data_IF_550219417387
#
_entry.id   IF_550219417387
#
_cell.length_a   1.000
_cell.length_b   1.000
_cell.length_c   1.000
_cell.angle_alpha   90.00
_cell.angle_beta   90.00
_cell.angle_gamma   90.00
#
_symmetry.space_group_name_H-M   'P 1'
#
loop_
_entity.id
_entity.type
_entity.pdbx_description
1 polymer ?
#
# COMPACT_ATOMS: atom_id res chain seq x y z
N UNK A 1 28.82 11.81 -20.06
CA UNK A 1 29.25 11.55 -18.96
C UNK A 1 28.27 10.93 -17.81
N UNK A 2 27.98 9.17 -17.61
CA UNK A 2 26.92 8.65 -17.00
C UNK A 2 27.13 8.93 -15.39
N UNK A 3 26.05 9.23 -15.03
CA UNK A 3 25.81 9.92 -13.35
C UNK A 3 25.83 8.04 -13.04
N UNK A 4 26.25 7.71 -12.34
CA UNK A 4 26.63 5.94 -12.26
C UNK A 4 26.67 5.90 -10.49
N UNK A 5 27.47 6.74 -9.69
CA UNK A 5 27.88 7.03 -8.79
C UNK A 5 26.96 6.77 -7.58
N UNK A 6 25.30 6.73 -7.41
CA UNK A 6 24.48 7.21 -5.95
C UNK A 6 23.96 5.74 -5.83
N UNK A 7 23.86 4.84 -6.98
CA UNK A 7 22.86 3.59 -6.35
C UNK A 7 23.90 2.36 -5.73
N UNK A 8 25.51 2.75 -6.36
CA UNK A 8 26.62 1.75 -5.51
C UNK A 8 26.29 1.97 -4.26
N UNK A 9 26.76 3.13 -3.89
CA UNK A 9 26.69 3.27 -1.94
C UNK A 9 25.01 2.89 -1.45
N UNK A 10 24.16 2.86 -1.94
CA UNK A 10 22.60 2.63 -1.44
C UNK A 10 22.65 0.52 -1.27
N UNK A 11 23.59 -0.18 -2.43
CA UNK A 11 23.21 -1.34 -2.02
C UNK A 11 24.28 -1.81 -1.12
N UNK A 12 25.36 -1.91 -0.65
CA UNK A 12 26.18 -1.85 -0.23
C UNK A 12 26.20 -2.20 1.22
N UNK A 13 25.01 -1.23 1.78
CA UNK A 13 24.70 -1.42 3.09
C UNK A 13 23.41 -2.69 3.40
N UNK A 14 22.96 -3.13 2.44
CA UNK A 14 21.69 -3.80 3.05
C UNK A 14 22.30 -5.84 3.10
N UNK A 15 23.09 -5.95 2.94
CA UNK A 15 23.43 -7.26 2.78
C UNK A 15 22.99 -8.38 3.76
N UNK A 16 23.13 -7.09 4.90
CA UNK A 16 21.98 -8.31 6.34
C UNK A 16 20.79 -8.20 6.50
N UNK A 17 19.81 -7.18 5.53
CA UNK A 17 18.64 -6.97 6.49
C UNK A 17 17.44 -8.02 6.38
N UNK A 18 16.89 -8.00 7.56
CA UNK A 18 15.69 -8.99 7.68
C UNK A 18 14.19 -8.50 6.92
N UNK A 19 14.40 -7.31 6.78
CA UNK A 19 13.06 -6.69 6.67
C UNK A 19 12.87 -5.54 5.14
N UNK A 20 12.59 -6.19 4.26
CA UNK A 20 12.56 -5.87 3.05
C UNK A 20 10.91 -6.04 2.81
N UNK A 21 9.84 -4.88 2.29
CA UNK A 21 8.88 -5.08 1.91
C UNK A 21 8.47 -4.93 0.95
N UNK A 22 8.68 -5.60 -0.07
CA UNK A 22 8.22 -5.38 -1.63
C UNK A 22 6.43 -6.24 -1.50
N UNK A 23 5.88 -4.49 -2.42
CA UNK A 23 4.44 -4.46 -3.05
C UNK A 23 4.07 -5.05 -4.03
N UNK A 24 3.24 -5.70 -4.61
CA UNK A 24 3.45 -6.43 -5.52
C UNK A 24 1.42 -6.04 -6.34
N UNK A 25 1.67 -5.95 -7.83
CA UNK A 25 0.27 -5.81 -8.52
C UNK A 25 -0.07 -6.61 -9.40
N UNK A 26 -1.18 -6.67 -9.55
CA UNK A 26 -2.19 -7.39 -11.07
C UNK A 26 -3.11 -6.54 -11.55
N UNK A 27 -2.86 -6.34 -13.31
CA UNK A 27 -4.13 -6.29 -13.88
C UNK A 27 -4.91 -8.01 -13.85
N UNK A 28 -6.34 -7.55 -13.85
CA UNK A 28 -7.01 -8.54 -13.89
C UNK A 28 -8.62 -8.02 -14.20
N UNK A 29 -8.97 -8.62 -15.54
CA UNK A 29 -10.22 -9.01 -16.15
C UNK A 29 -10.92 -9.79 -15.60
N UNK A 30 -12.03 -9.63 -15.35
CA UNK A 30 -13.26 -10.00 -14.57
C UNK A 30 -12.89 -11.41 -13.77
N UNK A 31 -13.88 -11.77 -12.99
CA UNK A 31 -14.99 -12.49 -12.78
C UNK A 31 -15.40 -12.53 -11.18
N UNK A 32 -16.82 -11.83 -10.97
CA UNK A 32 -17.48 -12.02 -9.91
C UNK A 32 -17.27 -13.27 -8.89
N UNK A 33 -17.14 -12.94 -7.93
CA UNK A 33 -17.49 -13.88 -6.72
C UNK A 33 -18.11 -13.09 -5.56
N UNK A 34 -19.37 -13.80 -5.18
CA UNK A 34 -20.66 -13.44 -4.27
C UNK A 34 -19.69 -13.57 -2.53
N UNK A 35 -19.19 -12.86 -1.48
CA UNK A 35 -18.95 -13.84 -0.54
C UNK A 35 -20.64 -13.40 0.12
N UNK A 36 -21.23 -14.24 1.12
CA UNK A 36 -22.03 -15.02 1.60
C UNK A 36 -21.46 -14.80 3.20
N UNK A 37 -20.93 -14.20 4.30
CA UNK A 37 -20.74 -14.40 5.64
C UNK A 37 -22.36 -14.04 6.65
N UNK A 38 -22.59 -15.01 6.61
CA UNK A 38 -24.27 -14.80 7.82
C UNK A 38 -23.08 -15.47 8.82
N UNK A 39 -22.70 -14.15 9.99
CA UNK A 39 -23.10 -14.60 11.49
C UNK A 39 -23.54 -13.35 12.61
N UNK A 40 -24.66 -13.06 12.76
CA UNK A 40 -24.78 -12.04 13.80
C UNK A 40 -24.39 -12.26 14.94
N UNK A 41 -23.80 -11.34 15.32
CA UNK A 41 -23.18 -10.70 16.69
C UNK A 41 -24.03 -10.13 17.33
N UNK A 42 -24.03 -10.32 18.61
CA UNK A 42 -25.20 -9.63 19.08
C UNK A 42 -24.44 -8.44 19.79
N UNK A 43 -24.94 -7.22 19.71
CA UNK A 43 -24.11 -6.48 20.91
C UNK A 43 -24.29 -6.34 22.55
N UNK A 44 -22.72 -6.26 22.99
CA UNK A 44 -22.52 -5.88 24.38
C UNK A 44 -20.99 -4.51 24.73
N UNK A 45 -21.80 -4.08 25.28
CA UNK A 45 -20.49 -2.54 25.25
C UNK A 45 -19.76 -2.54 26.43
N UNK A 46 -18.77 -3.78 26.46
CA UNK A 46 -17.53 -3.46 27.16
C UNK A 46 -16.50 -4.55 26.61
N UNK A 47 -16.02 -3.47 25.80
CA UNK A 47 -14.55 -3.42 25.68
C UNK A 47 -13.42 -4.45 26.11
N UNK A 48 -14.18 -5.83 26.40
CA UNK A 48 -12.48 -6.76 26.81
C UNK A 48 -11.67 -6.55 25.39
N UNK A 49 -10.46 -6.09 25.96
CA UNK A 49 -8.90 -6.07 25.10
C UNK A 49 -8.47 -7.70 24.49
N UNK A 50 -9.59 -8.22 23.79
CA UNK A 50 -9.24 -9.57 22.84
C UNK A 50 -8.98 -9.52 22.07
N UNK A 51 -7.96 -9.64 20.98
CA UNK A 51 -7.30 -9.67 19.51
C UNK A 51 -8.58 -10.28 18.68
N UNK A 52 -9.34 -9.77 17.93
CA UNK A 52 -10.13 -9.80 16.78
C UNK A 52 -9.23 -10.75 15.64
N UNK A 53 -9.69 -12.27 15.86
CA UNK A 53 -9.06 -13.27 14.95
C UNK A 53 -10.21 -13.06 13.86
N UNK A 54 -10.18 -13.18 12.36
CA UNK A 54 -11.13 -13.11 11.47
C UNK A 54 -10.56 -14.54 11.21
N UNK A 55 -11.16 -15.56 10.87
CA UNK A 55 -10.54 -17.24 10.90
C UNK A 55 -11.30 -17.10 9.05
N UNK A 56 -10.17 -17.25 8.34
CA UNK A 56 -10.36 -17.18 6.78
C UNK A 56 -10.36 -18.81 6.57
N UNK A 57 -11.10 -19.30 5.99
CA UNK A 57 -11.82 -20.59 6.39
C UNK A 57 -11.30 -21.04 4.46
N UNK A 58 -10.95 -20.83 3.70
CA UNK A 58 -10.62 -20.92 2.09
C UNK A 58 -9.26 -20.95 1.55
N UNK A 59 -7.98 -20.90 2.61
CA UNK A 59 -6.49 -20.96 2.36
C UNK A 59 -6.67 -21.78 1.48
N UNK A 60 -6.91 -23.29 1.06
CA UNK A 60 -6.41 -24.57 0.83
C UNK A 60 -7.08 -24.45 -1.28
N UNK A 61 -7.47 -23.03 -1.40
CA UNK A 61 -8.29 -23.77 -3.22
C UNK A 61 -7.59 -23.10 -3.85
N UNK A 62 -6.36 -21.77 -3.69
CA UNK A 62 -6.06 -21.43 -4.59
C UNK A 62 -4.43 -21.87 -4.95
N UNK A 63 -3.97 -22.65 -4.97
CA UNK A 63 -2.60 -23.31 -5.54
C UNK A 63 -2.83 -23.29 -7.07
N UNK A 64 -3.19 -22.32 -7.58
CA UNK A 64 -3.07 -22.44 -9.08
C UNK A 64 -0.90 -22.62 -9.21
N UNK A 65 -0.64 -23.48 -10.40
CA UNK A 65 0.26 -23.74 -10.79
C UNK A 65 1.18 -22.86 -12.03
N UNK A 66 0.63 -21.58 -11.58
CA UNK A 66 0.95 -20.71 -12.49
C UNK A 66 1.64 -19.18 -11.64
N UNK A 67 2.80 -18.88 -12.28
CA UNK A 67 3.09 -17.74 -11.74
C UNK A 67 2.23 -16.77 -11.93
N UNK A 68 1.36 -15.77 -10.41
CA UNK A 68 0.63 -15.81 -10.46
C UNK A 68 1.26 -13.81 -10.39
N UNK A 69 1.50 -13.27 -11.29
CA UNK A 69 1.85 -11.72 -11.02
C UNK A 69 1.11 -10.90 -10.27
N UNK A 70 1.65 -10.37 -9.63
CA UNK A 70 1.24 -9.88 -8.18
C UNK A 70 1.30 -8.49 -7.99
N UNK A 71 0.38 -7.50 -7.21
CA UNK A 71 0.30 -6.19 -7.33
C UNK A 71 -0.74 -5.53 -6.59
N UNK A 72 -0.31 -4.35 -6.29
CA UNK A 72 -1.18 -3.24 -5.95
C UNK A 72 -1.91 -2.55 -7.07
N UNK A 73 -2.82 -2.58 -7.44
CA UNK A 73 -3.72 -1.66 -8.36
C UNK A 73 -3.64 -0.39 -7.88
N UNK A 74 -3.00 1.06 -7.90
CA UNK A 74 -3.85 2.21 -7.94
C UNK A 74 -5.07 2.52 -8.91
N UNK A 75 -5.74 1.61 -9.48
CA UNK A 75 -6.83 1.59 -10.46
C UNK A 75 -7.89 1.42 -9.54
N UNK A 76 -7.51 0.98 -8.02
CA UNK A 76 -8.32 0.60 -7.10
C UNK A 76 -8.96 1.54 -6.45
N UNK A 77 -8.24 2.64 -6.39
CA UNK A 77 -8.31 4.29 -5.86
C UNK A 77 -8.54 5.19 -7.20
N UNK A 78 -8.41 4.93 -8.06
CA UNK A 78 -8.52 5.86 -8.75
C UNK A 78 -9.83 5.66 -10.13
N UNK A 79 -10.57 6.77 -10.68
CA UNK A 79 -11.84 6.62 -11.84
C UNK A 79 -11.12 6.67 -12.70
N UNK A 80 -11.79 5.26 -13.68
CA UNK A 80 -11.27 5.42 -15.05
C UNK A 80 -11.16 6.16 -15.81
N UNK A 81 -11.78 7.37 -16.11
CA UNK A 81 -12.43 8.06 -16.96
C UNK A 81 -12.21 9.88 -16.18
N UNK A 82 -10.85 9.49 -15.75
CA UNK A 82 -9.77 10.40 -14.66
C UNK A 82 -9.42 11.60 -15.78
N UNK A 83 -9.37 12.77 -15.26
CA UNK A 83 -7.99 13.96 -16.28
C UNK A 83 -6.71 13.13 -15.69
N UNK A 84 -6.16 13.65 -17.12
CA UNK A 84 -4.75 13.07 -17.26
C UNK A 84 -3.75 14.02 -16.17
N UNK A 85 -3.20 13.03 -15.64
CA UNK A 85 -2.12 13.67 -14.91
C UNK A 85 -1.31 13.97 -15.46
N UNK A 86 -0.04 15.40 -14.48
CA UNK A 86 1.44 15.20 -14.93
C UNK A 86 2.28 14.01 -14.81
N UNK A 87 3.19 13.71 -15.62
CA UNK A 87 3.83 12.28 -15.87
C UNK A 87 5.11 12.81 -14.75
N UNK A 88 5.54 12.45 -13.39
CA UNK A 88 6.23 13.15 -12.67
C UNK A 88 7.65 12.02 -12.31
N UNK A 89 9.26 12.64 -12.35
CA UNK A 89 10.72 12.58 -12.36
C UNK A 89 11.45 12.59 -11.84
N UNK A 90 10.40 13.84 -10.84
CA UNK A 90 11.59 14.54 -9.76
C UNK A 90 10.88 14.12 -8.36
N UNK A 91 11.95 14.27 -7.79
CA UNK A 91 11.47 13.69 -6.21
C UNK A 91 10.94 14.74 -5.26
N UNK A 92 11.79 15.84 -5.27
CA UNK A 92 11.25 16.82 -4.40
C UNK A 92 9.86 17.02 -4.43
N UNK A 93 9.16 17.13 -6.33
CA UNK A 93 7.80 17.53 -6.61
C UNK A 93 6.79 16.36 -5.49
N UNK A 94 7.54 15.10 -5.96
CA UNK A 94 6.44 14.18 -4.89
C UNK A 94 6.54 14.34 -3.47
N UNK A 95 7.91 14.85 -3.13
CA UNK A 95 7.98 14.91 -1.69
C UNK A 95 7.31 15.77 -1.20
N UNK A 96 7.21 17.01 -1.50
CA UNK A 96 6.40 17.98 -0.96
C UNK A 96 4.56 17.68 -1.24
N UNK A 97 4.36 17.24 -2.16
CA UNK A 97 2.87 16.86 -2.18
C UNK A 97 2.58 15.42 -1.67
N UNK A 98 3.46 14.27 -0.92
CA UNK A 98 3.43 13.81 -0.10
C UNK A 98 4.05 14.23 1.63
N UNK A 99 4.24 15.13 1.51
CA UNK A 99 4.61 15.63 2.78
C UNK A 99 3.09 16.69 3.09
N UNK A 100 2.34 17.93 2.24
CA UNK A 100 1.04 17.84 2.10
C UNK A 100 -0.15 17.33 2.68
N UNK A 101 0.13 16.34 1.70
CA UNK A 101 -0.91 15.25 2.08
C UNK A 101 -0.77 14.60 3.54
N UNK A 102 0.53 14.33 4.24
CA UNK A 102 0.54 13.57 4.84
C UNK A 102 0.27 14.45 6.62
N UNK A 103 0.60 15.72 6.47
CA UNK A 103 0.05 16.64 7.35
C UNK A 103 -1.40 17.19 7.27
N UNK A 104 -1.91 17.40 6.37
CA UNK A 104 -3.05 17.15 6.49
C UNK A 104 -4.20 15.57 6.95
N UNK A 105 -3.64 14.75 6.65
CA UNK A 105 -3.87 13.42 7.31
C UNK A 105 -4.04 13.62 8.57
N UNK A 106 -2.72 13.52 8.99
CA UNK A 106 -1.92 12.87 10.57
C UNK A 106 -1.40 14.39 11.66
N UNK A 107 -1.93 15.08 10.71
CA UNK A 107 -1.92 16.25 11.57
C UNK A 107 -0.05 16.89 12.25
N UNK A 108 0.56 15.72 11.86
CA UNK A 108 2.27 16.43 11.79
C UNK A 108 2.97 16.29 10.46
N UNK A 109 4.38 16.44 10.48
CA UNK A 109 5.09 16.30 9.08
C UNK A 109 5.21 15.55 9.26
N UNK A 110 5.62 14.67 8.02
CA UNK A 110 6.13 13.67 7.60
C UNK A 110 7.50 13.19 7.69
N UNK A 111 7.75 11.96 8.74
CA UNK A 111 9.64 12.14 9.34
C UNK A 111 10.12 12.18 8.44
N UNK A 112 11.47 12.93 8.50
CA UNK A 112 12.87 13.40 7.65
C UNK A 112 13.62 12.19 7.03
N UNK A 113 13.13 10.69 8.38
CA UNK A 113 13.69 9.79 8.23
C UNK A 113 13.13 8.95 7.19
N UNK A 114 12.28 9.52 6.46
CA UNK A 114 11.97 8.60 5.09
C UNK A 114 12.35 9.05 3.63
N UNK A 115 12.69 8.51 3.11
CA UNK A 115 12.88 9.03 1.70
C UNK A 115 11.79 8.74 0.70
N UNK A 116 11.92 9.46 -0.18
CA UNK A 116 11.05 8.96 -1.68
C UNK A 116 11.48 9.67 -2.66
N UNK A 117 12.27 8.43 -3.53
CA UNK A 117 12.68 8.00 -4.88
C UNK A 117 11.89 7.55 -6.02
N UNK A 118 12.03 8.50 -7.30
CA UNK A 118 11.47 8.03 -8.38
C UNK A 118 12.67 7.45 -9.54
N UNK A 119 12.18 5.92 -9.72
CA UNK A 119 13.17 5.46 -10.49
C UNK A 119 12.77 5.56 -11.62
N UNK A 120 13.63 5.54 -13.28
CA UNK A 120 13.04 5.48 -14.17
C UNK A 120 12.98 3.57 -13.91
N UNK A 121 11.90 3.32 -15.35
CA UNK A 121 11.88 1.69 -15.18
C UNK A 121 12.88 0.64 -15.27
N UNK A 122 14.15 1.15 -15.60
CA UNK A 122 15.41 -0.01 -15.60
C UNK A 122 16.03 0.34 -14.70
N UNK A 123 16.23 1.32 -14.44
CA UNK A 123 17.12 1.65 -12.79
C UNK A 123 16.27 0.80 -11.83
N UNK A 124 14.79 1.06 -11.79
CA UNK A 124 13.72 1.04 -10.52
C UNK A 124 13.91 -0.95 -10.75
N UNK A 125 13.61 -1.30 -11.85
CA UNK A 125 13.89 -3.29 -11.99
C UNK A 125 15.12 -3.60 -11.67
N UNK A 126 15.74 -2.70 -12.04
CA UNK A 126 17.43 -3.42 -11.51
C UNK A 126 17.73 -3.84 -10.20
N UNK A 127 17.29 -2.04 -9.84
CA UNK A 127 17.44 -2.37 -8.26
C UNK A 127 16.30 -3.20 -7.53
N UNK A 128 15.05 -3.08 -7.90
CA UNK A 128 14.38 -4.32 -7.20
C UNK A 128 14.55 -5.56 -7.07
N UNK A 129 15.10 -5.71 -8.27
CA UNK A 129 15.86 -7.52 -8.36
C UNK A 129 16.94 -7.99 -7.54
N UNK A 130 17.10 -7.05 -6.97
CA UNK A 130 18.35 -7.05 -5.83
C UNK A 130 17.71 -7.52 -4.63
N UNK A 131 16.42 -7.31 -4.75
CA UNK A 131 15.85 -7.74 -3.31
C UNK A 131 14.85 -9.09 -3.23
N UNK A 132 14.14 -9.27 -4.75
CA UNK A 132 13.43 -9.97 -4.75
C UNK A 132 13.25 -10.34 -6.49
N UNK A 133 12.16 -11.49 -6.93
CA UNK A 133 11.78 -11.89 -7.89
C UNK A 133 11.07 -10.76 -8.55
N UNK A 134 11.46 -10.21 -10.17
CA UNK A 134 11.00 -9.30 -10.45
C UNK A 134 10.10 -9.19 -11.28
N UNK A 135 8.73 -8.58 -11.38
CA UNK A 135 7.26 -8.65 -11.93
C UNK A 135 6.68 -7.23 -12.85
N UNK A 136 6.00 -7.47 -13.98
CA UNK A 136 5.90 -6.22 -14.63
C UNK A 136 4.80 -5.31 -13.77
N UNK A 137 3.96 -6.02 -12.43
CA UNK A 137 3.07 -5.02 -12.06
C UNK A 137 3.59 -4.48 -10.68
N UNK A 138 5.07 -4.58 -10.58
CA UNK A 138 5.61 -3.95 -9.48
C UNK A 138 5.74 -2.38 -9.76
N UNK A 139 5.01 -1.59 -8.77
CA UNK A 139 5.17 -0.20 -9.04
C UNK A 139 6.22 0.49 -7.98
N UNK A 140 6.16 -0.19 -6.96
CA UNK A 140 7.01 0.76 -5.86
C UNK A 140 7.62 -0.55 -4.57
N UNK A 141 8.06 -0.17 -3.85
CA UNK A 141 8.39 -0.80 -2.84
C UNK A 141 9.32 -0.20 -1.75
N UNK A 142 9.43 -0.56 -0.61
CA UNK A 142 10.15 0.09 0.54
C UNK A 142 10.90 -0.39 1.08
N UNK A 143 11.88 -0.21 2.17
CA UNK A 143 12.86 -0.46 2.85
C UNK A 143 12.70 0.04 4.08
N UNK A 144 12.03 -0.47 4.91
CA UNK A 144 11.70 -0.18 6.93
C UNK A 144 12.91 -0.95 7.57
N UNK A 145 14.39 0.00 7.55
CA UNK A 145 15.10 -0.40 8.46
C UNK A 145 15.25 1.21 9.13
N UNK A 146 16.49 1.32 9.46
CA UNK A 146 16.90 2.51 10.16
C UNK A 146 16.65 3.77 9.34
N UNK A 147 17.47 3.70 8.18
CA UNK A 147 16.83 4.93 6.82
C UNK A 147 15.46 4.19 5.95
N UNK A 148 14.27 4.86 6.45
CA UNK A 148 13.46 4.47 5.54
C UNK A 148 13.19 4.94 4.16
N UNK A 149 13.30 4.09 3.60
CA UNK A 149 13.63 4.21 2.08
C UNK A 149 12.45 3.83 1.29
N UNK A 150 11.85 4.59 0.35
CA UNK A 150 10.30 4.30 -0.76
C UNK A 150 11.05 4.44 -1.99
N UNK A 151 10.89 3.71 -2.66
CA UNK A 151 11.26 3.48 -4.37
C UNK A 151 9.87 3.30 -5.00
N UNK A 152 9.72 4.51 -6.01
CA UNK A 152 8.35 4.33 -6.77
C UNK A 152 9.19 4.54 -8.27
N UNK A 153 8.66 3.57 -9.37
CA UNK A 153 8.36 3.67 -10.58
C UNK A 153 7.90 5.14 -11.04
N UNK A 154 8.97 5.80 -11.92
CA UNK A 154 8.25 7.11 -12.92
C UNK A 154 6.84 6.96 -13.28
N UNK A 155 5.64 7.36 -13.04
CA UNK A 155 4.50 7.27 -13.33
C UNK A 155 3.69 9.18 -13.66
N UNK A 156 2.33 8.81 -13.69
CA UNK A 156 1.38 9.92 -13.81
C UNK A 156 0.74 10.29 -12.30
N UNK A 157 1.15 11.33 -11.58
CA UNK A 157 1.14 11.76 -10.70
C UNK A 157 -0.32 11.35 -9.53
N UNK A 158 -1.28 10.99 -9.99
CA UNK A 158 -2.71 10.91 -9.46
C UNK A 158 -1.93 8.78 -9.58
N UNK A 159 -1.18 7.91 -10.37
CA UNK A 159 -0.74 6.52 -9.70
C UNK A 159 0.18 6.53 -8.75
N UNK A 160 1.30 7.33 -8.78
CA UNK A 160 2.55 7.76 -8.41
C UNK A 160 1.96 8.26 -6.65
N UNK A 161 1.19 8.92 -6.38
CA UNK A 161 0.36 8.77 -5.14
C UNK A 161 -0.32 8.16 -4.41
N UNK A 162 -1.04 7.34 -4.93
CA UNK A 162 -1.64 5.97 -4.13
C UNK A 162 -0.27 5.16 -4.14
N UNK A 163 0.72 4.79 -5.08
CA UNK A 163 1.60 4.13 -4.56
C UNK A 163 2.52 4.63 -3.66
N UNK A 164 3.35 5.74 -3.44
CA UNK A 164 3.42 6.63 -2.52
C UNK A 164 2.84 6.08 -1.27
N UNK A 165 1.36 6.48 -0.99
CA UNK A 165 0.99 6.58 0.69
C UNK A 165 0.61 5.39 0.79
N UNK A 166 1.12 3.90 0.00
CA UNK A 166 0.83 2.65 0.31
C UNK A 166 2.41 2.33 1.11
N UNK A 167 3.28 3.01 0.44
CA UNK A 167 4.51 2.64 0.92
C UNK A 167 5.29 3.00 1.76
N UNK A 168 4.47 4.87 2.15
CA UNK A 168 4.45 5.72 2.95
C UNK A 168 3.85 4.62 4.52
N UNK A 169 2.81 3.74 4.07
CA UNK A 169 2.05 3.00 5.29
C UNK A 169 2.76 1.68 5.93
N UNK A 170 3.57 1.11 4.88
CA UNK A 170 4.93 0.39 5.61
C UNK A 170 6.01 0.63 6.22
N UNK A 171 6.49 1.80 5.81
CA UNK A 171 7.52 2.09 6.66
C UNK A 171 7.47 3.24 7.80
N UNK A 172 6.25 3.75 8.09
CA UNK A 172 5.64 4.72 9.31
C UNK A 172 5.52 4.04 10.52
N UNK A 173 5.82 2.63 10.51
CA UNK A 173 5.79 1.87 11.98
C UNK A 173 6.84 0.65 11.55
N UNK A 174 7.24 0.33 12.44
CA UNK A 174 7.45 -1.20 12.58
C UNK A 174 6.92 -2.37 11.86
N UNK A 175 7.53 -2.99 10.50
CA UNK A 175 7.24 -3.67 10.00
C UNK A 175 6.54 -5.01 11.07
N UNK A 176 4.92 -5.44 10.24
CA UNK A 176 4.56 -6.35 11.22
C UNK A 176 4.89 -8.11 11.14
N UNK A 177 5.15 -8.66 12.05
CA UNK A 177 5.50 -10.35 12.01
C UNK A 177 4.80 -11.05 10.65
N UNK A 178 3.04 -10.93 10.71
CA UNK A 178 2.73 -11.23 9.74
C UNK A 178 2.58 -10.97 8.90
N UNK A 179 2.77 -11.18 7.81
CA UNK A 179 2.55 -10.47 6.13
C UNK A 179 1.16 -9.91 5.46
N UNK A 180 0.15 -10.68 6.25
CA UNK A 180 -1.38 -9.82 6.23
C UNK A 180 -1.69 -9.33 6.85
N UNK A 181 -1.52 -8.96 7.82
CA UNK A 181 -1.44 -7.68 8.81
C UNK A 181 -0.80 -6.38 8.64
N UNK A 182 0.84 -6.62 8.23
CA UNK A 182 1.42 -5.54 7.11
C UNK A 182 0.65 -4.97 6.05
N UNK A 183 0.13 -5.92 4.89
CA UNK A 183 -0.06 -5.40 3.76
C UNK A 183 -1.91 -4.89 4.03
N UNK A 184 -2.41 -5.14 5.31
CA UNK A 184 -3.41 -4.46 5.70
C UNK A 184 -3.30 -3.73 6.62
N UNK A 185 -2.25 -3.52 7.28
CA UNK A 185 -1.62 -1.64 7.86
C UNK A 185 -1.63 -1.29 6.84
N UNK A 186 -0.45 -1.55 5.75
CA UNK A 186 -0.43 -0.13 4.49
C UNK A 186 -1.61 -0.14 3.90
N UNK A 187 -2.48 -1.25 3.65
CA UNK A 187 -4.10 -0.90 3.02
C UNK A 187 -4.96 0.53 3.56
N UNK A 188 -5.31 -0.09 5.12
CA UNK A 188 -5.69 0.89 5.62
C UNK A 188 -4.95 2.53 5.89
N UNK A 189 -4.10 2.69 6.08
CA UNK A 189 -3.15 4.00 5.38
C UNK A 189 -3.48 4.41 4.06
N UNK A 190 -3.29 3.49 3.28
CA UNK A 190 -3.80 4.19 1.64
C UNK A 190 -4.97 4.66 1.40
N UNK A 191 -6.07 4.28 1.84
CA UNK A 191 -7.68 4.32 2.13
C UNK A 191 -7.73 5.80 2.77
N UNK A 192 -6.88 5.75 3.85
CA UNK A 192 -7.42 7.20 4.20
C UNK A 192 -6.52 7.94 3.62
N UNK A 193 -5.69 8.02 3.07
CA UNK A 193 -4.21 8.78 2.24
C UNK A 193 -5.35 9.36 1.04
N UNK A 194 -6.13 8.09 0.13
CA UNK A 194 -6.73 8.40 -0.81
C UNK A 194 -7.92 9.24 -0.28
N UNK A 195 -8.29 9.13 0.15
CA UNK A 195 -9.52 9.99 1.11
C UNK A 195 -9.19 11.32 1.06
N UNK A 196 -8.18 11.82 2.05
CA UNK A 196 -7.51 12.95 2.34
C UNK A 196 -7.03 13.80 0.77
N UNK A 197 -6.51 13.00 -0.14
CA UNK A 197 -6.27 13.86 -1.71
C UNK A 197 -7.51 14.38 -1.83
N UNK A 198 -8.48 13.43 -1.91
CA UNK A 198 -9.65 13.43 -2.51
C UNK A 198 -10.59 14.98 -1.77
N UNK A 199 -10.63 15.18 -0.53
CA UNK A 199 -11.15 16.00 0.13
C UNK A 199 -10.42 17.05 0.18
N UNK A 200 -9.49 17.55 0.24
CA UNK A 200 -8.22 18.64 0.36
C UNK A 200 -8.32 18.66 -1.66
N UNK A 201 -8.51 18.11 -2.72
CA UNK A 201 -8.08 18.41 -3.62
C UNK A 201 -6.69 18.44 -3.64
N UNK A 202 -5.55 17.31 -3.51
CA UNK A 202 -4.68 17.86 -2.77
C UNK A 202 -3.95 17.71 -4.47
N UNK A 203 -3.09 18.88 -5.27
CA UNK A 203 -2.28 18.53 -6.49
C UNK A 203 -3.57 18.55 -7.89
N UNK A 204 -4.66 18.90 -7.47
CA UNK A 204 -5.82 19.18 -8.22
C UNK A 204 -6.35 17.21 -8.33
N UNK A 205 -6.09 16.15 -7.58
CA UNK A 205 -5.99 15.19 -8.07
C UNK A 205 -7.57 14.48 -7.39
N UNK A 206 -8.43 15.62 -6.47
CA UNK A 206 -9.44 14.82 -5.84
C UNK A 206 -10.57 14.36 -6.99
N UNK A 207 -10.87 14.79 -8.01
CA UNK A 207 -11.37 14.53 -9.60
C UNK A 207 -11.20 12.97 -9.85
N UNK A 208 -9.69 12.41 -9.67
CA UNK A 208 -9.58 11.65 -10.06
C UNK A 208 -9.49 10.34 -9.28
N UNK A 209 -9.86 10.22 -7.90
CA UNK A 209 -9.89 9.51 -6.65
C UNK A 209 -11.72 9.01 -6.95
N UNK A 210 -11.90 7.87 -6.64
CA UNK A 210 -13.37 6.83 -6.55
C UNK A 210 -14.06 7.37 -5.71
N UNK A 211 -14.83 7.92 -5.39
CA UNK A 211 -16.08 8.10 -4.11
C UNK A 211 -16.02 6.33 -3.69
N UNK A 212 -16.37 5.60 -4.09
CA UNK A 212 -16.41 4.14 -3.38
C UNK A 212 -15.13 3.32 -3.89
N UNK A 213 -14.50 2.84 -3.00
CA UNK A 213 -13.51 1.41 -3.62
C UNK A 213 -13.92 0.73 -4.01
N UNK A 214 -13.48 -0.13 -5.65
CA UNK A 214 -13.88 -1.47 -5.80
C UNK A 214 -12.75 -2.42 -5.64
N UNK A 215 -13.22 -2.97 -4.82
CA UNK A 215 -12.12 -3.76 -3.89
C UNK A 215 -12.45 -5.48 -4.70
N UNK A 216 -11.96 -5.21 -5.67
CA UNK A 216 -11.26 -6.45 -6.45
C UNK A 216 -10.05 -7.17 -6.28
N UNK A 217 -10.14 -8.30 -5.58
CA UNK A 217 -9.19 -9.01 -4.93
C UNK A 217 -7.90 -9.79 -5.84
N UNK A 218 -6.94 -8.51 -5.68
CA UNK A 218 -5.66 -9.74 -6.19
C UNK A 218 -5.63 -11.29 -6.09
N UNK A 219 -5.30 -11.97 -7.15
CA UNK A 219 -5.38 -13.54 -6.57
C UNK A 219 -4.16 -13.95 -5.99
N UNK A 220 -3.54 -12.80 -5.45
CA UNK A 220 -2.86 -13.65 -4.72
C UNK A 220 -2.43 -14.10 -3.41
N UNK A 221 -3.49 -14.22 -2.63
CA UNK A 221 -3.92 -14.74 -1.70
C UNK A 221 -2.98 -13.49 -0.16
N UNK A 222 -2.48 -12.89 -0.69
CA UNK A 222 -1.70 -12.13 0.27
C UNK A 222 -2.17 -10.81 0.51
N UNK A 223 -2.60 -10.12 -0.98
CA UNK A 223 -2.89 -8.73 -0.54
C UNK A 223 -4.78 -8.92 -0.37
N UNK A 224 -5.12 -10.25 -1.37
CA UNK A 224 -6.56 -10.16 -1.03
C UNK A 224 -7.24 -10.58 -0.11
N UNK A 225 -6.82 -11.25 1.02
CA UNK A 225 -6.54 -11.32 2.43
C UNK A 225 -6.79 -10.29 3.42
N UNK A 226 -5.63 -9.53 3.06
CA UNK A 226 -5.57 -8.23 4.07
C UNK A 226 -6.44 -6.99 3.23
N UNK A 227 -7.13 -6.98 1.91
CA UNK A 227 -7.25 -6.09 1.69
C UNK A 227 -9.12 -6.52 1.85
N UNK A 228 -9.44 -7.63 2.15
CA UNK A 228 -10.96 -8.29 2.43
C UNK A 228 -11.37 -7.97 3.94
N UNK A 229 -10.14 -7.94 4.62
CA UNK A 229 -10.08 -7.62 6.07
C UNK A 229 -10.03 -6.06 6.29
N UNK A 230 -9.69 -5.58 5.29
CA UNK A 230 -9.59 -4.02 5.70
C UNK A 230 -11.05 -3.53 5.05
N UNK A 231 -11.75 -4.06 3.85
CA UNK A 231 -13.20 -3.89 3.92
C UNK A 231 -14.06 -4.28 4.97
N UNK A 232 -14.10 -5.26 5.42
CA UNK A 232 -14.71 -6.01 6.17
C UNK A 232 -14.75 -5.33 7.25
N UNK A 233 -13.67 -4.59 7.90
CA UNK A 233 -13.56 -3.67 9.03
C UNK A 233 -13.68 -2.01 8.92
N UNK A 234 -13.90 -1.76 7.72
CA UNK A 234 -14.38 -0.66 7.11
C UNK A 234 -16.11 -0.52 7.60
N UNK A 235 -16.63 -1.57 6.70
CA UNK A 235 -17.86 -1.48 6.91
C UNK A 235 -18.36 -1.83 8.34
N UNK A 236 -17.99 -2.09 9.20
CA UNK A 236 -18.04 -2.43 11.14
C UNK A 236 -17.95 -1.13 11.51
N UNK A 237 -17.89 0.45 10.56
CA UNK A 237 -17.90 1.80 11.25
C UNK A 237 -16.33 2.14 11.62
N UNK A 238 -15.55 1.18 11.29
CA UNK A 238 -13.94 1.92 11.47
C UNK A 238 -13.45 2.91 10.43
N UNK A 239 -12.71 4.21 11.09
CA UNK A 239 -11.89 5.19 10.12
C UNK A 239 -11.02 3.93 9.34
N UNK A 240 -10.27 4.36 8.82
CA UNK A 240 -8.84 3.53 7.90
C UNK A 240 -7.86 3.68 9.03
N UNK A 241 -7.40 4.86 9.15
CA UNK A 241 -6.20 5.48 10.21
C UNK A 241 -6.91 4.66 11.78
N UNK A 242 -8.11 4.01 12.28
CA UNK A 242 -7.97 4.16 13.40
C UNK A 242 -7.32 2.52 13.12
N UNK A 243 -8.45 1.96 12.32
CA UNK A 243 -7.96 0.44 11.91
C UNK A 243 -5.89 0.57 11.53
N UNK A 244 -5.35 0.95 10.91
CA UNK A 244 -3.95 0.89 10.75
C UNK A 244 -3.37 1.02 11.71
N UNK A 245 -3.83 1.70 12.96
CA UNK A 245 -3.46 2.23 14.45
C UNK A 245 -3.51 0.92 15.76
N UNK A 246 -4.65 0.47 15.28
CA UNK A 246 -5.32 -1.02 15.59
C UNK A 246 -4.34 -1.92 15.41
N UNK A 247 -4.27 -2.36 14.01
CA UNK A 247 -3.03 -3.63 13.30
C UNK A 247 -1.85 -3.49 13.86
N UNK A 248 -1.03 -1.65 13.88
CA UNK A 248 0.29 -1.47 14.43
C UNK A 248 -0.11 -2.07 16.03
N UNK A 249 -0.56 -1.63 16.68
CA UNK A 249 -1.08 -2.00 18.40
C UNK A 249 -1.22 -3.62 18.70
N UNK A 250 -1.66 -4.20 17.38
CA UNK A 250 -1.73 -5.41 17.65
C UNK A 250 -3.32 -5.91 18.00
N UNK A 251 -4.40 -4.89 18.15
CA UNK A 251 -5.50 -5.12 18.72
C UNK A 251 -6.26 -5.69 17.77
N UNK A 252 -6.05 -5.92 16.74
CA UNK A 252 -6.71 -6.72 15.79
C UNK A 252 -5.38 -7.27 14.64
N UNK A 253 -5.98 -8.79 14.04
CA UNK A 253 -5.20 -9.39 13.32
C UNK A 253 -5.74 -10.26 11.75
N UNK A 254 -5.29 -10.05 10.79
CA UNK A 254 -5.84 -10.80 9.56
C UNK A 254 -6.14 -12.06 9.91
#
# INVERSE_FOLDING_TARGET
MYYSSGLENIVGSYSNNKYIHVSYFSRNIGDNYDFKGENSIEHQPHYTRKAITVPYKNQQKYFTTYPINHSFAPEIFLKPSRPKAGFIKDDNEIRNIAEETFELMMKEKLPGSISINILPFGEFQSLHSRFGAWSNGILGFSINDDTKKIFVMENHLDALMIVVGHEIGHVLTKSLPNKHDEEAKAFAFSIEWAKTIKEHNIANLGLSIKDELDFQPARNGLHDVAFAFVDFMLKKWRKAIDLHSDLVRKYVSV
#
